data_IF_444610395743
#
_entry.id   IF_444610395743
#
_cell.length_a   1.000
_cell.length_b   1.000
_cell.length_c   1.000
_cell.angle_alpha   90.00
_cell.angle_beta   90.00
_cell.angle_gamma   90.00
#
_symmetry.space_group_name_H-M   'P 1'
#
loop_
_entity.id
_entity.type
_entity.pdbx_description
1 polymer ?
#
# COMPACT_ATOMS: atom_id res chain seq x y z
N UNK A 1 18.35 -2.14 28.71
CA UNK A 1 17.62 -3.54 28.06
C UNK A 1 17.05 -2.26 26.80
N UNK A 2 17.98 -2.19 25.76
CA UNK A 2 17.52 -1.41 24.59
C UNK A 2 16.31 -2.45 23.80
N UNK A 3 15.39 -1.88 22.78
CA UNK A 3 14.49 -1.88 21.94
C UNK A 3 14.99 -2.52 20.90
N UNK A 4 15.08 -3.37 20.59
CA UNK A 4 15.19 -4.40 19.29
C UNK A 4 14.16 -3.95 18.24
N UNK A 5 14.16 -2.87 17.50
CA UNK A 5 13.64 -2.53 16.99
C UNK A 5 13.70 -3.14 15.62
N UNK A 6 12.40 -4.44 15.58
CA UNK A 6 11.66 -5.10 14.77
C UNK A 6 11.91 -4.95 13.76
N UNK A 7 12.74 -4.05 12.60
CA UNK A 7 12.79 -3.93 11.52
C UNK A 7 12.62 -4.86 10.56
N UNK A 8 11.17 -4.45 10.15
CA UNK A 8 10.62 -5.42 9.18
C UNK A 8 11.43 -6.12 8.09
N UNK A 9 12.41 -7.24 8.51
CA UNK A 9 12.79 -8.13 7.49
C UNK A 9 12.69 -7.60 5.89
N UNK A 10 13.81 -7.26 5.33
CA UNK A 10 13.59 -6.66 4.01
C UNK A 10 13.00 -7.40 2.60
N UNK A 11 12.60 -8.82 3.02
CA UNK A 11 12.09 -9.60 2.56
C UNK A 11 10.76 -9.28 2.23
N UNK A 12 9.98 -8.92 3.32
CA UNK A 12 8.35 -9.18 3.28
C UNK A 12 8.13 -7.30 2.79
N UNK A 13 8.64 -6.40 2.83
CA UNK A 13 8.31 -5.05 2.13
C UNK A 13 8.74 -5.29 0.83
N UNK A 14 9.32 -6.05 0.01
CA UNK A 14 9.22 -5.93 -1.59
C UNK A 14 7.69 -6.41 -2.39
N UNK A 15 7.51 -7.54 -1.89
CA UNK A 15 6.08 -7.61 -1.96
C UNK A 15 4.72 -6.63 -1.86
N UNK A 16 4.54 -6.41 -1.25
CA UNK A 16 3.81 -4.74 -0.73
C UNK A 16 4.13 -3.22 -1.63
N UNK A 17 5.20 -3.37 -1.44
CA UNK A 17 5.58 -2.38 -2.96
C UNK A 17 5.44 -2.99 -4.24
N UNK A 18 5.33 -3.92 -4.43
CA UNK A 18 5.15 -4.46 -6.30
C UNK A 18 3.62 -4.48 -5.86
N UNK A 19 3.04 -4.98 -4.67
CA UNK A 19 1.10 -4.83 -5.19
C UNK A 19 1.16 -3.36 -5.08
N UNK A 20 1.56 -2.70 -4.13
CA UNK A 20 1.14 -0.87 -4.29
C UNK A 20 1.73 -0.76 -5.60
N UNK A 21 2.72 -1.02 -6.27
CA UNK A 21 2.94 -0.14 -7.77
C UNK A 21 1.88 -0.48 -9.09
N UNK A 22 1.66 -2.30 -8.57
CA UNK A 22 0.13 -2.68 -9.43
C UNK A 22 -0.57 -1.65 -9.77
N UNK A 23 -1.28 -1.80 -8.15
CA UNK A 23 -2.35 -0.73 -7.91
C UNK A 23 -2.20 0.50 -7.89
N UNK A 24 -1.41 1.02 -8.51
CA UNK A 24 -1.09 2.35 -8.84
C UNK A 24 -0.94 2.35 -10.08
N UNK A 25 -0.42 1.65 -10.88
CA UNK A 25 -0.40 1.56 -12.39
C UNK A 25 -1.78 1.12 -13.41
N UNK A 26 -2.40 0.30 -12.24
CA UNK A 26 -4.10 -0.06 -12.44
C UNK A 26 -4.95 1.13 -12.34
N UNK A 27 -4.47 1.39 -11.18
CA UNK A 27 -5.62 3.01 -11.10
C UNK A 27 -5.69 4.15 -11.92
N UNK A 28 -4.20 4.59 -12.67
CA UNK A 28 -3.77 5.07 -13.49
C UNK A 28 -4.13 4.65 -14.86
N UNK A 29 -4.16 3.42 -15.29
CA UNK A 29 -5.18 2.97 -16.45
C UNK A 29 -6.61 3.19 -16.86
N UNK A 30 -6.87 2.96 -15.40
CA UNK A 30 -8.39 2.96 -15.06
C UNK A 30 -9.09 4.52 -15.28
N UNK A 31 -8.07 5.53 -14.43
CA UNK A 31 -8.46 6.57 -14.89
C UNK A 31 -7.91 7.43 -16.33
N UNK A 32 -7.24 6.84 -16.91
CA UNK A 32 -6.67 7.51 -17.88
C UNK A 32 -7.76 7.35 -19.51
N UNK A 33 -8.86 5.92 -19.19
CA UNK A 33 -9.59 5.27 -20.02
C UNK A 33 -10.71 6.23 -19.34
N UNK A 34 -11.22 6.55 -18.33
CA UNK A 34 -12.42 6.88 -18.14
C UNK A 34 -12.61 8.80 -19.11
N UNK A 35 -13.72 9.37 -19.24
CA UNK A 35 -13.78 10.51 -19.87
C UNK A 35 -14.72 11.52 -18.85
N UNK A 36 -13.72 11.24 -17.48
CA UNK A 36 -14.04 12.38 -16.46
C UNK A 36 -13.17 13.63 -16.02
N UNK A 37 -13.36 14.72 -15.94
CA UNK A 37 -12.94 15.73 -15.37
C UNK A 37 -11.84 15.44 -14.81
N UNK A 38 -10.40 16.32 -15.30
CA UNK A 38 -9.04 15.72 -14.59
C UNK A 38 -8.70 16.21 -13.54
N UNK A 39 -9.37 16.43 -12.94
CA UNK A 39 -9.97 17.50 -11.50
C UNK A 39 -9.97 15.63 -10.45
N UNK A 40 -10.78 15.19 -10.92
CA UNK A 40 -11.76 14.01 -10.91
C UNK A 40 -10.84 12.87 -10.86
N UNK A 41 -10.11 12.74 -11.98
CA UNK A 41 -8.80 11.61 -12.00
C UNK A 41 -8.17 11.23 -11.05
N UNK A 42 -7.54 13.11 -10.53
CA UNK A 42 -6.62 12.87 -10.03
C UNK A 42 -6.44 12.98 -8.43
N UNK A 43 -8.01 13.78 -7.99
CA UNK A 43 -8.49 13.10 -6.67
C UNK A 43 -8.38 11.43 -6.14
N UNK A 44 -8.99 10.93 -7.92
CA UNK A 44 -9.48 9.41 -7.56
C UNK A 44 -8.11 8.67 -7.21
N UNK A 45 -7.00 9.10 -8.12
CA UNK A 45 -5.78 8.64 -8.02
C UNK A 45 -5.26 8.40 -6.71
N UNK A 46 -5.17 9.49 -6.04
CA UNK A 46 -4.61 10.11 -4.15
C UNK A 46 -5.64 9.27 -3.67
N UNK A 47 -6.80 8.98 -3.85
CA UNK A 47 -7.47 8.14 -2.66
C UNK A 47 -7.60 6.74 -2.71
N UNK A 48 -7.10 6.37 -4.30
CA UNK A 48 -6.47 4.57 -4.03
C UNK A 48 -5.24 4.57 -3.53
N UNK A 49 -4.60 5.55 -4.03
CA UNK A 49 -2.70 5.32 -3.36
C UNK A 49 -3.06 5.51 -1.80
N UNK A 50 -3.38 5.94 -1.10
CA UNK A 50 -4.14 6.59 0.43
C UNK A 50 -4.52 5.07 0.41
N UNK A 51 -5.92 4.38 -0.06
CA UNK A 51 -6.21 3.31 -0.16
C UNK A 51 -5.35 2.16 -0.08
N UNK A 52 -4.01 2.38 -0.86
CA UNK A 52 -3.24 0.99 -0.99
C UNK A 52 -2.37 1.18 0.16
N UNK A 53 -1.95 2.18 0.58
CA UNK A 53 -1.07 2.55 1.76
C UNK A 53 -1.52 1.98 3.31
N UNK A 54 -2.52 2.42 3.28
CA UNK A 54 -3.54 2.12 4.48
C UNK A 54 -3.75 0.60 4.37
N UNK A 55 -3.68 -0.36 3.52
CA UNK A 55 -3.89 -1.66 3.60
C UNK A 55 -2.91 -2.57 3.64
N UNK A 56 -1.67 -1.82 3.12
CA UNK A 56 -0.19 -2.23 3.42
C UNK A 56 0.19 -2.49 4.44
N UNK A 57 -0.06 -0.84 5.25
CA UNK A 57 0.07 -0.97 6.93
C UNK A 57 -0.50 -1.52 7.63
N UNK A 58 -1.88 -1.57 7.59
CA UNK A 58 -2.93 -2.89 8.17
C UNK A 58 -2.51 -4.00 7.63
N UNK A 59 -1.50 -4.25 6.63
CA UNK A 59 -1.17 -6.19 6.96
C UNK A 59 -0.09 -6.00 7.40
N UNK A 60 0.83 -5.43 7.43
CA UNK A 60 1.94 -4.85 7.76
C UNK A 60 2.14 -5.17 9.70
N UNK A 61 0.89 -4.82 10.43
CA UNK A 61 0.90 -4.29 11.51
C UNK A 61 0.22 -5.69 11.84
N UNK A 62 -0.63 -6.23 11.31
CA UNK A 62 -1.34 -7.92 11.62
C UNK A 62 -0.30 -8.67 11.32
N UNK A 63 0.75 -8.47 10.49
CA UNK A 63 2.08 -9.80 10.30
C UNK A 63 2.20 -9.59 11.48
N UNK A 64 3.03 -8.27 12.12
CA UNK A 64 3.68 -8.42 13.53
C UNK A 64 2.92 -8.59 14.69
N UNK A 65 1.27 -8.18 14.60
CA UNK A 65 0.76 -9.06 16.16
C UNK A 65 0.53 -10.42 15.39
N UNK A 66 0.28 -11.55 14.57
CA UNK A 66 0.47 -12.31 14.37
C UNK A 66 1.85 -13.26 14.69
N UNK A 67 2.94 -12.29 14.50
CA UNK A 67 4.16 -12.91 14.86
C UNK A 67 4.76 -12.91 16.63
N UNK A 68 3.83 -11.70 17.19
CA UNK A 68 3.55 -11.87 18.86
C UNK A 68 3.18 -12.80 19.60
N UNK A 69 2.04 -13.42 18.76
CA UNK A 69 1.36 -14.87 19.12
C UNK A 69 1.67 -16.01 19.09
N UNK A 70 2.94 -16.06 18.40
CA UNK A 70 3.53 -17.27 18.06
C UNK A 70 4.71 -17.56 18.78
#
# INVERSE_FOLDING_TARGET
MKDAAIAPSKSTQRPYLILLTLLAMGCFGLFSTLEVNGWLKVYGLILSLQGGFALVYFAMKGQRDRQRRR
#
